data_IF_810320517245
#
_entry.id   IF_810320517245
#
_cell.length_a   1.000
_cell.length_b   1.000
_cell.length_c   1.000
_cell.angle_alpha   90.00
_cell.angle_beta   90.00
_cell.angle_gamma   90.00
#
_symmetry.space_group_name_H-M   'P 1'
#
loop_
_entity.id
_entity.type
_entity.pdbx_description
1 polymer ?
#
# COMPACT_ATOMS: atom_id res chain seq x y z
N UNK A 1 -48.43 -16.58 -33.33
CA UNK A 1 -47.96 -17.20 -31.90
C UNK A 1 -46.93 -16.01 -32.10
N UNK A 2 -47.69 -15.00 -31.11
CA UNK A 2 -47.19 -14.01 -30.10
C UNK A 2 -45.80 -14.56 -29.80
N UNK A 3 -44.45 -14.22 -30.15
CA UNK A 3 -43.36 -14.32 -29.48
C UNK A 3 -43.19 -13.04 -28.63
N UNK A 4 -43.42 -12.76 -27.48
CA UNK A 4 -43.12 -12.07 -26.39
C UNK A 4 -41.48 -12.51 -26.53
N UNK A 5 -41.00 -10.63 -27.15
CA UNK A 5 -39.48 -11.10 -27.01
C UNK A 5 -39.61 -10.44 -25.59
N UNK A 6 -38.99 -11.29 -24.86
CA UNK A 6 -38.70 -10.93 -23.52
C UNK A 6 -37.59 -10.00 -23.38
N UNK A 7 -37.39 -9.13 -23.18
CA UNK A 7 -36.17 -8.28 -22.59
C UNK A 7 -35.27 -9.06 -22.05
N UNK A 8 -33.99 -9.09 -22.78
CA UNK A 8 -32.74 -9.50 -22.01
C UNK A 8 -32.24 -8.37 -21.55
N UNK A 9 -32.25 -7.84 -20.46
CA UNK A 9 -31.57 -7.32 -19.65
C UNK A 9 -30.17 -7.89 -19.76
N UNK A 10 -29.20 -7.07 -20.73
CA UNK A 10 -28.33 -7.41 -20.46
C UNK A 10 -27.24 -6.75 -19.18
N UNK A 11 -27.55 -7.56 -18.05
CA UNK A 11 -26.69 -7.00 -16.89
C UNK A 11 -25.49 -6.54 -17.70
N UNK A 12 -24.83 -5.37 -17.67
CA UNK A 12 -23.80 -4.55 -18.21
C UNK A 12 -22.63 -5.29 -16.89
N UNK A 13 -21.69 -5.70 -17.13
CA UNK A 13 -20.84 -6.20 -16.21
C UNK A 13 -20.49 -5.33 -15.27
N UNK A 14 -20.91 -4.30 -14.78
CA UNK A 14 -20.58 -3.75 -13.99
C UNK A 14 -20.36 -4.57 -12.31
N UNK A 15 -19.23 -4.60 -11.43
CA UNK A 15 -19.02 -4.94 -10.66
C UNK A 15 -19.66 -5.06 -9.48
N UNK A 16 -19.71 -6.13 -8.23
CA UNK A 16 -20.57 -5.76 -7.36
C UNK A 16 -19.62 -4.41 -6.51
N UNK A 17 -21.04 -3.69 -5.63
CA UNK A 17 -20.17 -2.12 -4.98
C UNK A 17 -19.24 -2.31 -4.18
N UNK A 18 -19.02 -4.12 -3.86
CA UNK A 18 -17.70 -4.80 -3.24
C UNK A 18 -16.40 -4.57 -4.19
N UNK A 19 -16.89 -5.34 -5.27
CA UNK A 19 -15.73 -4.32 -6.01
C UNK A 19 -15.24 -3.33 -6.64
N UNK A 20 -15.75 -2.52 -6.68
CA UNK A 20 -15.60 -0.88 -6.42
C UNK A 20 -14.97 -0.20 -5.57
N UNK A 21 -15.38 -0.80 -4.22
CA UNK A 21 -14.94 -0.71 -2.97
C UNK A 21 -13.75 -1.24 -2.79
N UNK A 22 -12.93 -2.00 -3.63
CA UNK A 22 -11.93 -3.02 -3.87
C UNK A 22 -10.69 -2.10 -4.39
N UNK A 23 -11.51 -2.26 -6.01
CA UNK A 23 -10.45 -1.25 -6.62
C UNK A 23 -10.40 0.27 -6.32
N UNK A 24 -11.05 0.86 -5.90
CA UNK A 24 -10.81 1.92 -5.41
C UNK A 24 -10.02 1.92 -4.08
N UNK A 25 -10.00 1.14 -3.39
CA UNK A 25 -9.06 0.91 -2.38
C UNK A 25 -7.58 0.54 -3.02
N UNK A 26 -7.17 -0.28 -3.50
CA UNK A 26 -6.15 -0.81 -4.17
C UNK A 26 -5.54 0.31 -5.26
N UNK A 27 -6.69 1.12 -5.72
CA UNK A 27 -6.15 2.40 -6.56
C UNK A 27 -5.07 3.47 -5.94
N UNK A 28 -5.79 3.83 -4.65
CA UNK A 28 -5.69 4.94 -3.73
C UNK A 28 -4.05 4.40 -3.04
N UNK A 29 -4.09 3.31 -2.70
CA UNK A 29 -2.72 2.57 -2.24
C UNK A 29 -1.51 2.53 -3.23
N UNK A 30 -1.78 2.05 -4.58
CA UNK A 30 -0.78 2.78 -5.78
C UNK A 30 -0.70 3.68 -6.04
N UNK A 31 -1.72 4.33 -5.62
CA UNK A 31 -1.35 6.32 -6.03
C UNK A 31 -0.50 6.89 -4.53
N UNK A 32 -0.57 6.22 -3.64
CA UNK A 32 0.28 6.69 -2.74
C UNK A 32 1.66 5.97 -3.04
N UNK A 33 1.58 4.81 -3.32
CA UNK A 33 3.18 3.96 -3.97
C UNK A 33 4.01 4.36 -4.68
N UNK A 34 3.35 5.30 -5.70
CA UNK A 34 3.66 6.01 -7.02
C UNK A 34 3.86 7.90 -6.50
N UNK A 35 3.64 7.99 -5.24
CA UNK A 35 3.78 9.42 -4.95
C UNK A 35 4.96 8.96 -3.65
N UNK A 36 4.83 7.88 -3.26
CA UNK A 36 6.09 7.67 -2.14
C UNK A 36 7.93 8.00 -2.79
N UNK A 37 8.42 8.78 -2.08
CA UNK A 37 9.43 9.63 -2.46
C UNK A 37 10.74 9.34 -1.44
N UNK A 38 11.51 7.48 -1.68
CA UNK A 38 12.23 7.18 -0.98
C UNK A 38 13.36 7.81 -0.51
N UNK A 39 13.91 8.97 -1.48
CA UNK A 39 15.13 10.18 -1.11
C UNK A 39 14.47 10.79 -0.46
N UNK A 40 13.44 11.59 0.12
CA UNK A 40 13.02 12.32 1.12
C UNK A 40 13.17 11.53 2.49
N UNK A 41 12.95 10.18 2.84
CA UNK A 41 12.99 9.76 3.49
C UNK A 41 14.37 9.30 4.04
N UNK A 42 15.62 9.14 3.31
CA UNK A 42 16.83 8.89 3.77
C UNK A 42 17.48 9.77 4.16
N UNK A 43 17.21 11.22 3.15
CA UNK A 43 17.53 12.78 3.51
C UNK A 43 17.32 12.80 5.26
N UNK A 44 16.54 12.42 5.98
CA UNK A 44 16.03 12.82 7.16
C UNK A 44 16.70 11.54 8.03
N UNK A 45 17.30 10.83 7.74
CA UNK A 45 17.96 9.66 8.31
C UNK A 45 19.61 10.66 8.70
N UNK A 46 19.73 10.22 10.02
CA UNK A 46 21.46 10.63 10.39
C UNK A 46 22.42 9.95 9.36
N UNK A 47 23.89 10.42 9.12
CA UNK A 47 24.45 9.54 8.30
C UNK A 47 24.37 8.11 8.71
N UNK A 48 24.79 6.94 8.18
CA UNK A 48 24.76 5.68 8.17
C UNK A 48 26.30 5.20 8.92
N UNK A 49 27.29 6.05 8.89
CA UNK A 49 28.48 5.98 9.17
C UNK A 49 28.35 6.31 10.99
N UNK A 50 27.62 7.11 11.31
CA UNK A 50 26.90 7.83 12.65
C UNK A 50 26.59 6.82 13.84
N UNK A 51 26.17 5.68 13.07
CA UNK A 51 25.57 4.63 13.65
C UNK A 51 26.32 3.57 14.16
N UNK A 52 27.15 3.12 15.15
CA UNK A 52 28.42 2.25 15.22
C UNK A 52 27.69 0.95 15.28
N UNK A 53 26.33 0.49 15.66
CA UNK A 53 25.61 -0.60 16.12
C UNK A 53 24.60 -1.13 14.97
N UNK A 54 25.14 -2.35 14.17
CA UNK A 54 23.89 -2.40 13.48
C UNK A 54 22.18 -2.87 14.12
N UNK A 55 22.15 -2.84 15.37
CA UNK A 55 20.95 -3.23 15.83
C UNK A 55 20.25 -1.83 16.09
N UNK A 56 21.15 -0.91 15.92
CA UNK A 56 20.32 0.69 16.23
C UNK A 56 20.22 1.17 15.13
N UNK A 57 20.76 0.45 13.79
CA UNK A 57 20.29 0.68 12.35
C UNK A 57 19.22 -0.11 12.22
N UNK A 58 18.85 -0.96 12.87
CA UNK A 58 17.87 -1.79 12.55
C UNK A 58 16.62 -1.49 13.59
N UNK A 59 17.03 -1.06 14.48
CA UNK A 59 15.86 -0.32 15.01
C UNK A 59 15.03 1.45 14.07
N UNK A 60 16.04 1.98 14.12
CA UNK A 60 15.38 3.14 12.83
C UNK A 60 14.97 2.63 11.44
N UNK A 61 15.41 0.88 10.85
CA UNK A 61 14.38 0.74 9.94
C UNK A 61 13.28 0.18 10.32
N UNK A 62 13.32 -0.08 11.38
CA UNK A 62 11.40 -0.57 12.17
C UNK A 62 10.76 1.12 12.38
N UNK A 63 11.60 1.97 12.83
CA UNK A 63 10.56 3.00 12.78
C UNK A 63 10.12 3.80 11.75
N UNK A 64 10.70 3.72 10.65
CA UNK A 64 10.85 4.78 9.28
C UNK A 64 9.45 3.25 8.73
N UNK A 65 9.74 2.28 8.83
CA UNK A 65 8.56 1.35 7.91
C UNK A 65 7.27 1.61 8.91
N UNK A 66 7.42 1.59 10.58
CA UNK A 66 6.13 1.87 11.14
C UNK A 66 5.58 3.68 10.75
N UNK A 67 6.46 3.97 10.16
CA UNK A 67 6.19 5.77 10.13
C UNK A 67 5.37 5.82 8.73
N UNK A 68 6.09 5.11 7.82
CA UNK A 68 5.39 4.83 6.20
C UNK A 68 3.98 4.28 6.39
N UNK A 69 4.31 3.01 7.06
CA UNK A 69 2.09 2.52 7.52
C UNK A 69 0.99 3.48 7.81
N UNK A 70 1.97 3.97 9.25
CA UNK A 70 0.92 5.07 9.89
C UNK A 70 0.40 6.14 8.68
N UNK A 71 1.47 6.91 7.87
CA UNK A 71 1.34 7.65 6.45
C UNK A 71 0.43 7.07 5.82
N UNK A 72 0.86 5.47 5.50
CA UNK A 72 -0.74 5.09 4.29
C UNK A 72 -1.87 4.79 4.89
N UNK A 73 -1.44 4.31 6.46
CA UNK A 73 -3.19 4.44 6.99
C UNK A 73 -3.77 5.51 6.92
N UNK A 74 -2.97 6.83 7.18
CA UNK A 74 -3.96 7.71 7.00
C UNK A 74 -4.32 8.48 5.66
N UNK A 75 -3.35 7.68 4.55
CA UNK A 75 -3.72 8.11 3.03
C UNK A 75 -5.06 7.51 3.06
N UNK A 76 -5.32 6.18 3.42
CA UNK A 76 -6.18 5.43 2.57
C UNK A 76 -7.39 6.60 3.56
N UNK A 77 -7.36 6.20 5.15
CA UNK A 77 -8.43 6.95 5.39
C UNK A 77 -8.86 8.20 4.70
N UNK A 78 -8.23 9.25 4.42
CA UNK A 78 -8.54 10.48 3.92
C UNK A 78 -9.05 10.25 2.28
N UNK A 79 -8.92 9.14 1.54
CA UNK A 79 -8.58 9.10 -0.16
C UNK A 79 -9.85 8.14 -0.03
N UNK A 80 -9.77 7.33 0.80
CA UNK A 80 -11.06 6.06 0.15
C UNK A 80 -12.04 6.39 1.04
N UNK A 81 -13.08 7.13 0.99
CA UNK A 81 -14.27 7.31 1.52
C UNK A 81 -14.89 6.02 1.70
N UNK A 82 -14.87 4.88 1.01
CA UNK A 82 -15.61 3.61 0.41
C UNK A 82 -15.19 2.92 1.83
N UNK A 83 -14.34 3.03 2.99
CA UNK A 83 -13.80 2.63 3.78
C UNK A 83 -14.22 2.95 5.06
N UNK A 84 -14.68 2.42 5.96
CA UNK A 84 -15.10 2.74 7.08
C UNK A 84 -14.09 3.03 8.14
N UNK A 85 -13.45 1.52 7.95
CA UNK A 85 -12.00 1.33 8.86
C UNK A 85 -10.89 0.79 8.44
N UNK A 86 -9.71 0.69 8.99
CA UNK A 86 -8.40 0.42 8.56
C UNK A 86 -8.71 -1.18 8.63
N UNK A 87 -9.63 -1.67 9.48
CA UNK A 87 -9.93 -2.94 10.03
C UNK A 87 -10.80 -3.74 8.50
N UNK A 88 -11.85 -2.75 7.91
CA UNK A 88 -11.91 -3.62 6.98
C UNK A 88 -11.66 -3.46 5.91
N UNK A 89 -10.36 -2.30 5.26
CA UNK A 89 -9.47 -2.24 4.44
C UNK A 89 -8.62 -3.86 4.31
N UNK A 90 -7.81 -3.74 5.70
CA UNK A 90 -6.99 -5.21 5.96
C UNK A 90 -8.04 -6.57 5.52
N UNK A 91 -9.08 -6.50 5.89
CA UNK A 91 -10.40 -7.44 5.63
C UNK A 91 -10.49 -7.72 4.35
N UNK A 92 -10.75 -6.80 3.51
CA UNK A 92 -10.96 -6.77 2.15
C UNK A 92 -9.90 -7.28 1.20
N UNK A 93 -8.81 -6.38 1.61
CA UNK A 93 -7.56 -7.06 1.03
C UNK A 93 -6.70 -8.38 1.22
N UNK A 94 -6.97 -8.56 2.20
CA UNK A 94 -6.41 -10.42 2.86
C UNK A 94 -7.84 -11.49 1.65
N UNK A 95 -9.05 -10.64 1.63
CA UNK A 95 -9.36 -12.16 0.85
C UNK A 95 -9.14 -11.77 -0.12
N UNK A 96 -9.10 -10.88 -0.89
CA UNK A 96 -8.76 -10.85 -2.31
C UNK A 96 -7.08 -10.42 -2.60
N UNK A 97 -6.57 -11.08 -2.15
CA UNK A 97 -4.63 -10.90 -2.30
C UNK A 97 -4.13 -11.36 -3.50
N UNK A 98 -4.59 -12.09 -3.87
CA UNK A 98 -4.73 -12.41 -5.37
C UNK A 98 -4.90 -12.11 -6.70
N UNK A 99 -5.60 -10.85 -6.41
CA UNK A 99 -6.06 -9.91 -7.34
C UNK A 99 -4.97 -8.95 -7.24
N UNK A 100 -4.18 -8.72 -6.50
CA UNK A 100 -3.53 -7.83 -6.09
C UNK A 100 -2.07 -7.76 -6.64
N UNK A 101 -1.76 -6.67 -7.43
CA UNK A 101 -0.79 -7.16 -7.88
C UNK A 101 0.66 -7.28 -7.02
N UNK A 102 1.95 -8.46 -7.19
CA UNK A 102 2.34 -8.68 -6.22
C UNK A 102 3.41 -7.42 -5.39
N UNK A 103 3.66 -6.48 -5.94
CA UNK A 103 4.45 -5.23 -5.76
C UNK A 103 3.57 -4.29 -4.63
N UNK A 104 2.16 -4.23 -4.66
CA UNK A 104 1.53 -3.26 -4.19
C UNK A 104 1.45 -4.49 -2.57
N UNK A 105 1.02 -5.77 -2.79
CA UNK A 105 1.05 -6.96 -1.66
C UNK A 105 2.18 -6.67 -0.94
N UNK A 106 3.26 -6.80 -1.63
CA UNK A 106 4.88 -6.92 -1.02
C UNK A 106 4.60 -5.86 -0.11
N UNK A 107 4.72 -4.69 -0.53
CA UNK A 107 4.53 -3.36 0.00
C UNK A 107 3.56 -3.04 1.33
N UNK A 108 2.20 -3.80 1.47
CA UNK A 108 1.27 -3.54 2.22
C UNK A 108 1.98 -4.79 3.25
N UNK A 109 2.18 -5.94 2.95
CA UNK A 109 2.97 -7.07 4.09
C UNK A 109 4.26 -6.93 4.53
N UNK A 110 5.17 -6.58 4.00
CA UNK A 110 6.91 -6.41 4.37
C UNK A 110 7.19 -5.00 3.94
N UNK A 111 6.37 -3.93 4.02
CA UNK A 111 6.91 -2.36 4.22
C UNK A 111 7.47 -1.65 3.45
N UNK A 112 7.81 -0.53 3.31
CA UNK A 112 8.35 0.29 2.05
C UNK A 112 9.88 -0.31 1.66
N UNK A 113 10.62 -1.36 2.47
CA UNK A 113 11.86 -1.65 2.74
C UNK A 113 11.65 -3.04 3.22
N UNK A 114 12.69 -4.35 2.87
CA UNK A 114 13.28 -4.72 3.40
C UNK A 114 14.94 -3.95 4.33
N UNK A 115 15.41 -4.62 5.67
CA UNK A 115 16.56 -4.08 5.94
C UNK A 115 17.50 -4.02 5.10
N UNK A 116 17.79 -5.19 4.28
CA UNK A 116 18.89 -5.09 3.32
C UNK A 116 19.35 -4.20 2.45
N UNK A 117 18.24 -3.91 1.65
CA UNK A 117 17.85 -2.43 0.90
C UNK A 117 17.80 -1.46 0.94
N UNK A 118 17.07 -1.14 2.84
CA UNK A 118 16.89 0.22 3.16
C UNK A 118 18.79 0.60 3.84
N UNK A 119 19.69 -0.63 4.42
CA UNK A 119 20.82 -0.55 4.70
C UNK A 119 22.02 0.39 3.66
N UNK A 120 21.10 -0.52 2.22
CA UNK A 120 21.88 -0.39 0.86
C UNK A 120 21.60 0.96 0.40
N UNK A 121 20.51 1.56 0.18
CA UNK A 121 20.02 2.72 -0.19
C UNK A 121 20.50 3.82 0.75
N UNK A 122 20.12 3.45 2.63
CA UNK A 122 20.73 4.67 2.85
C UNK A 122 22.29 4.96 2.96
N UNK A 123 23.28 3.78 2.63
CA UNK A 123 24.67 4.01 2.66
C UNK A 123 24.81 5.43 1.44
N UNK A 124 23.90 5.07 -0.07
CA UNK A 124 24.03 5.71 -1.32
C UNK A 124 23.88 7.31 -0.90
N UNK A 125 22.83 6.98 -0.09
CA UNK A 125 21.89 8.46 0.14
C UNK A 125 22.91 9.83 1.02
N UNK A 126 23.76 8.82 2.14
CA UNK A 126 24.20 9.66 3.25
C UNK A 126 26.02 9.01 2.71
N UNK A 127 26.60 9.60 1.65
CA UNK A 127 27.79 8.97 1.44
C UNK A 127 28.49 10.46 1.51
#
# INVERSE_FOLDING_TARGET
MDTEDGEFVVCGTGGTAEDVQFDNLVGVIEDFIANFDADVVFRQLPPFSSLPSDHERYGLHKEVVAQTEAELDAYVLEHCESIASLKDATALLSNRSEEIADEVWDFITQGCFDYTTFAELWKKHNR
#
